data_IF_151738573273
#
_entry.id   IF_151738573273
#
_cell.length_a   1.000
_cell.length_b   1.000
_cell.length_c   1.000
_cell.angle_alpha   90.00
_cell.angle_beta   90.00
_cell.angle_gamma   90.00
#
_symmetry.space_group_name_H-M   'P 1'
#
loop_
_entity.id
_entity.type
_entity.pdbx_description
1 polymer ?
#
# COMPACT_ATOMS: atom_id res chain seq x y z
N UNK A 1 -21.92 23.32 11.16
CA UNK A 1 -21.22 22.99 11.77
C UNK A 1 -20.96 21.19 12.10
N UNK A 2 -19.65 21.30 11.70
CA UNK A 2 -18.89 19.43 11.98
C UNK A 2 -18.35 19.68 13.31
N UNK A 3 -19.04 18.68 13.68
CA UNK A 3 -18.27 17.94 15.11
C UNK A 3 -17.35 17.58 14.44
N UNK A 4 -16.12 17.97 14.47
CA UNK A 4 -14.58 17.27 14.47
C UNK A 4 -14.67 17.19 16.05
N UNK A 5 -15.15 15.45 16.23
CA UNK A 5 -14.64 14.67 17.49
C UNK A 5 -13.17 14.70 17.28
N UNK A 6 -12.27 15.27 17.63
CA UNK A 6 -10.82 15.10 18.08
C UNK A 6 -10.33 13.65 17.99
N UNK A 7 -10.09 12.46 17.53
CA UNK A 7 -10.35 11.19 17.41
C UNK A 7 -8.78 11.49 18.27
N UNK A 8 -8.59 10.94 19.44
CA UNK A 8 -7.22 11.03 20.21
C UNK A 8 -6.42 9.96 19.56
N UNK A 9 -4.96 10.59 18.81
CA UNK A 9 -4.09 9.48 18.27
C UNK A 9 -3.56 8.69 19.55
N UNK A 10 -3.20 7.58 18.85
CA UNK A 10 -2.98 6.34 19.80
C UNK A 10 -1.13 6.19 20.10
N UNK A 11 -0.67 6.05 21.07
CA UNK A 11 0.70 6.04 21.37
C UNK A 11 1.22 5.49 19.83
N UNK A 12 1.92 5.87 19.19
CA UNK A 12 2.70 5.04 17.85
C UNK A 12 4.34 4.13 18.72
N UNK A 13 4.10 3.10 18.16
CA UNK A 13 5.09 2.38 18.70
C UNK A 13 6.47 2.87 17.51
N UNK A 14 7.85 2.34 17.77
CA UNK A 14 8.72 2.56 16.73
C UNK A 14 9.47 0.95 16.96
N UNK A 15 8.50 -0.08 15.80
CA UNK A 15 8.74 -1.51 15.62
C UNK A 15 8.95 -1.53 14.38
N UNK A 16 10.38 -2.60 14.62
CA UNK A 16 10.76 -3.10 12.80
C UNK A 16 9.71 -3.67 12.17
N UNK A 17 10.19 -4.14 11.03
CA UNK A 17 9.32 -4.04 9.86
C UNK A 17 9.14 -5.56 10.03
N UNK A 18 8.16 -6.72 9.45
CA UNK A 18 8.04 -8.02 10.18
C UNK A 18 7.06 -8.47 11.10
N UNK A 19 6.35 -9.03 11.01
CA UNK A 19 5.41 -10.05 12.22
C UNK A 19 5.90 -11.54 12.29
N UNK A 20 5.86 -11.20 13.96
CA UNK A 20 6.03 -13.05 14.55
C UNK A 20 4.80 -12.93 14.78
N UNK A 21 4.33 -13.91 13.96
CA UNK A 21 2.88 -14.59 13.56
C UNK A 21 3.01 -15.83 12.97
N UNK A 22 2.79 -16.89 13.32
CA UNK A 22 2.89 -18.00 12.85
C UNK A 22 0.98 -18.27 12.37
N UNK A 23 1.25 -19.32 10.62
CA UNK A 23 -0.63 -19.90 10.71
C UNK A 23 -1.01 -18.61 9.92
N UNK A 24 -2.09 -18.80 10.09
CA UNK A 24 -3.26 -17.80 9.29
C UNK A 24 -3.95 -16.88 10.08
N UNK A 25 -4.58 -15.69 9.66
CA UNK A 25 -5.51 -14.86 10.53
C UNK A 25 -6.83 -14.42 9.72
N UNK A 26 -7.85 -14.77 9.92
CA UNK A 26 -9.08 -14.50 8.77
C UNK A 26 -9.30 -13.25 9.08
N UNK A 27 -9.66 -13.03 7.75
CA UNK A 27 -9.73 -11.08 7.12
C UNK A 27 -11.19 -11.50 6.13
N UNK A 28 -12.01 -10.41 6.39
CA UNK A 28 -13.42 -10.53 4.89
C UNK A 28 -13.28 -9.23 4.72
N UNK A 29 -13.83 -8.91 3.26
CA UNK A 29 -14.07 -8.28 2.67
C UNK A 29 -15.66 -8.27 2.08
N UNK A 30 -15.84 -7.43 0.88
CA UNK A 30 -17.49 -7.77 0.55
C UNK A 30 -17.92 -9.26 0.11
N UNK A 31 -16.81 -9.87 -0.11
CA UNK A 31 -17.08 -11.35 -0.93
C UNK A 31 -17.09 -12.38 -0.28
N UNK A 32 -17.18 -11.89 1.42
CA UNK A 32 -16.69 -12.64 2.48
C UNK A 32 -15.51 -13.33 3.01
N UNK A 33 -15.35 -14.50 4.48
CA UNK A 33 -13.85 -14.59 5.01
C UNK A 33 -13.13 -15.04 3.84
N UNK A 34 -11.96 -14.86 4.02
CA UNK A 34 -10.48 -15.47 3.40
C UNK A 34 -9.58 -15.21 5.06
N UNK A 35 -9.00 -16.46 4.97
CA UNK A 35 -7.85 -16.83 5.41
C UNK A 35 -6.20 -16.22 5.01
N UNK A 36 -5.85 -15.62 5.99
CA UNK A 36 -4.16 -14.84 5.41
C UNK A 36 -3.28 -15.07 5.76
N UNK A 37 -2.05 -15.11 5.22
CA UNK A 37 -1.06 -15.49 6.02
C UNK A 37 -0.92 -14.76 7.32
N UNK A 38 -0.58 -14.83 8.47
CA UNK A 38 -0.60 -14.12 9.88
C UNK A 38 0.70 -13.29 9.56
N UNK A 39 1.62 -13.78 9.02
CA UNK A 39 3.56 -12.92 8.84
C UNK A 39 3.36 -12.07 7.91
N UNK A 40 1.99 -11.57 7.30
CA UNK A 40 2.57 -10.80 6.45
C UNK A 40 1.34 -9.73 6.39
N UNK A 41 1.56 -8.34 5.50
CA UNK A 41 1.03 -7.14 5.83
C UNK A 41 -0.08 -7.20 5.11
N UNK A 42 -0.48 -8.02 3.60
CA UNK A 42 -1.38 -7.82 2.89
C UNK A 42 -2.59 -8.37 3.42
N UNK A 43 -4.11 -7.95 2.95
CA UNK A 43 -5.19 -8.50 3.64
C UNK A 43 -6.13 -9.71 2.66
N UNK A 44 -7.11 -9.75 3.02
CA UNK A 44 -8.29 -10.58 2.02
C UNK A 44 -7.93 -9.90 0.39
N UNK A 45 -8.05 -8.87 -0.01
CA UNK A 45 -8.45 -8.53 -1.12
C UNK A 45 -7.21 -9.08 -2.41
N UNK A 46 -5.47 -9.07 -1.41
CA UNK A 46 -4.74 -9.30 -2.21
C UNK A 46 -4.95 -10.82 -1.85
N UNK A 47 -5.05 -11.61 -1.31
CA UNK A 47 -4.77 -12.73 -1.07
C UNK A 47 -5.62 -13.44 -2.03
N UNK A 48 -7.03 -12.96 -2.13
CA UNK A 48 -8.05 -13.28 -2.98
C UNK A 48 -7.69 -13.54 -4.68
N UNK A 49 -6.53 -12.32 -4.42
CA UNK A 49 -6.03 -11.89 -5.88
C UNK A 49 -5.18 -12.86 -6.65
N UNK A 50 -4.54 -13.22 -5.53
CA UNK A 50 -3.43 -14.71 -5.23
C UNK A 50 -3.99 -15.85 -6.51
N UNK A 51 -5.64 -16.13 -5.40
CA UNK A 51 -6.26 -17.13 -5.56
C UNK A 51 -6.60 -17.36 -7.02
N UNK A 52 -7.44 -16.23 -7.29
CA UNK A 52 -8.19 -15.81 -8.42
C UNK A 52 -7.38 -15.81 -9.83
N UNK A 53 -6.15 -15.51 -9.40
CA UNK A 53 -5.44 -14.66 -10.76
C UNK A 53 -3.99 -15.15 -10.30
N UNK A 54 -3.65 -16.75 -10.06
CA UNK A 54 -2.50 -17.00 -10.34
C UNK A 54 -2.46 -17.68 -11.75
N UNK A 55 -1.67 -16.77 -12.63
CA UNK A 55 -1.73 -17.26 -14.00
C UNK A 55 0.35 -16.48 -14.82
N UNK A 56 0.46 -17.29 -14.97
CA UNK A 56 1.99 -17.22 -14.96
C UNK A 56 3.04 -17.05 -14.16
N UNK A 57 4.42 -16.48 -14.62
CA UNK A 57 5.15 -16.31 -13.30
C UNK A 57 5.67 -14.72 -13.39
N UNK A 58 5.27 -14.10 -14.42
CA UNK A 58 5.52 -12.89 -14.24
C UNK A 58 4.83 -11.97 -12.98
N UNK A 59 5.54 -10.95 -12.28
CA UNK A 59 4.78 -10.32 -10.81
C UNK A 59 4.97 -8.67 -11.98
N UNK A 60 4.16 -8.53 -10.79
CA UNK A 60 4.24 -6.83 -11.26
C UNK A 60 5.69 -6.34 -10.91
N UNK A 61 5.76 -5.07 -11.28
CA UNK A 61 7.62 -4.65 -11.44
C UNK A 61 7.44 -3.99 -9.76
N UNK A 62 8.71 -4.17 -8.89
CA UNK A 62 8.57 -3.46 -7.21
C UNK A 62 8.36 -1.93 -8.09
N UNK A 63 9.04 -1.31 -8.96
CA UNK A 63 9.26 -0.01 -8.77
C UNK A 63 7.41 0.82 -9.19
N UNK A 64 6.37 -0.35 -9.86
CA UNK A 64 5.17 -0.10 -9.29
C UNK A 64 4.65 0.59 -8.05
N UNK A 65 5.17 -0.29 -7.47
CA UNK A 65 4.87 -0.29 -5.83
C UNK A 65 5.36 0.88 -5.36
N UNK A 66 6.81 0.96 -5.73
CA UNK A 66 7.35 2.21 -5.20
C UNK A 66 7.11 3.67 -5.70
N UNK A 67 6.32 3.46 -6.88
CA UNK A 67 5.54 4.82 -7.48
C UNK A 67 4.17 5.28 -6.66
N UNK A 68 3.58 3.73 -6.27
CA UNK A 68 2.35 4.01 -5.49
C UNK A 68 2.63 4.04 -4.20
N UNK A 69 3.71 4.28 -3.62
CA UNK A 69 4.22 4.79 -2.14
C UNK A 69 4.07 6.51 -2.32
N UNK A 70 4.23 6.96 -2.95
CA UNK A 70 4.33 8.58 -3.96
C UNK A 70 3.14 8.65 -3.71
N UNK A 71 2.19 8.15 -4.73
CA UNK A 71 1.08 8.55 -4.70
C UNK A 71 0.09 8.42 -3.16
N UNK A 72 0.02 7.95 -2.81
CA UNK A 72 -0.58 7.45 -1.53
C UNK A 72 0.23 8.73 -0.36
N UNK A 73 1.52 8.48 -0.29
CA UNK A 73 2.28 10.07 0.30
C UNK A 73 1.21 11.12 0.05
N UNK A 74 1.37 11.65 -1.33
CA UNK A 74 0.76 12.77 -1.18
C UNK A 74 -0.71 13.04 -1.53
N UNK A 75 -1.58 11.81 -2.05
CA UNK A 75 -2.67 12.07 -1.02
C UNK A 75 -3.10 12.17 0.21
N UNK A 76 -2.44 11.21 1.27
CA UNK A 76 -2.63 11.62 2.76
C UNK A 76 -2.39 13.01 3.09
N UNK A 77 -1.20 13.19 2.64
CA UNK A 77 -0.62 14.91 2.89
C UNK A 77 -1.83 15.77 2.46
N UNK A 78 -2.85 15.96 1.09
CA UNK A 78 -3.60 16.97 0.76
C UNK A 78 -4.86 16.13 1.59
N UNK A 79 -5.25 15.45 2.03
CA UNK A 79 -6.45 14.59 2.41
C UNK A 79 -6.24 15.85 3.91
N UNK A 80 -5.16 15.26 4.65
CA UNK A 80 -4.73 15.71 5.97
C UNK A 80 -5.09 17.40 5.77
N UNK A 81 -4.21 18.38 4.72
CA UNK A 81 -4.28 19.33 4.40
C UNK A 81 -5.97 19.97 4.42
N UNK A 82 -6.52 19.14 3.98
CA UNK A 82 -8.09 19.47 3.65
C UNK A 82 -9.03 19.53 4.61
N UNK A 83 -8.35 18.89 5.81
CA UNK A 83 -9.11 18.27 7.27
C UNK A 83 -9.63 17.13 6.93
N UNK A 84 -9.92 16.15 6.25
CA UNK A 84 -10.61 15.62 5.80
C UNK A 84 -10.22 14.22 6.69
N UNK A 85 -8.69 13.76 7.01
CA UNK A 85 -8.00 13.07 7.36
C UNK A 85 -7.67 13.70 8.29
N UNK A 86 -7.49 13.27 9.83
CA UNK A 86 -6.82 13.71 11.24
C UNK A 86 -5.71 13.17 10.74
N UNK A 87 -4.74 14.87 11.19
CA UNK A 87 -3.65 14.74 10.92
C UNK A 87 -2.52 13.53 11.55
N UNK A 88 -2.82 12.62 12.37
CA UNK A 88 -1.74 11.61 13.24
C UNK A 88 -1.96 10.64 12.28
N UNK A 89 -3.26 10.21 11.24
CA UNK A 89 -3.32 9.61 10.36
C UNK A 89 -2.34 9.45 9.59
N UNK A 90 -2.68 10.62 9.02
CA UNK A 90 -2.01 11.22 7.78
C UNK A 90 -0.58 11.06 8.33
N UNK A 91 0.01 11.57 8.92
CA UNK A 91 1.49 11.71 9.57
C UNK A 91 1.63 10.15 9.58
N UNK A 92 0.79 8.86 10.23
CA UNK A 92 1.50 7.63 10.04
C UNK A 92 1.45 7.06 8.67
N UNK A 93 0.68 7.12 7.99
CA UNK A 93 0.13 6.74 6.59
C UNK A 93 1.75 7.61 5.36
N UNK A 94 1.95 8.84 6.31
CA UNK A 94 3.14 9.54 4.86
C UNK A 94 4.45 8.21 5.53
N UNK A 95 4.50 8.07 7.15
CA UNK A 95 5.62 7.28 7.44
C UNK A 95 5.88 6.01 6.47
N UNK A 96 4.91 5.02 6.65
CA UNK A 96 4.56 3.92 5.85
C UNK A 96 4.63 3.86 4.62
N UNK A 97 4.13 5.10 3.92
CA UNK A 97 4.57 5.40 2.61
C UNK A 97 6.26 5.63 2.06
N UNK A 98 6.68 5.85 2.73
CA UNK A 98 8.27 6.04 3.02
C UNK A 98 9.12 4.74 3.05
N UNK A 99 8.10 3.89 3.84
CA UNK A 99 8.92 2.20 4.04
C UNK A 99 8.76 1.93 2.73
N UNK A 100 7.10 2.10 1.64
CA UNK A 100 7.32 1.44 1.06
C UNK A 100 8.46 2.05 -0.25
N UNK A 101 8.36 2.95 -0.32
CA UNK A 101 9.15 3.66 -1.72
C UNK A 101 10.65 3.09 -1.53
N UNK A 102 11.40 3.01 -0.31
CA UNK A 102 12.42 2.79 0.23
C UNK A 102 12.91 1.55 -0.13
N UNK A 103 11.57 0.43 -0.92
CA UNK A 103 11.23 -0.78 -0.81
C UNK A 103 11.38 -1.58 0.40
N UNK A 104 11.75 -1.57 1.77
CA UNK A 104 11.72 -2.24 2.39
C UNK A 104 10.66 -2.62 3.09
N UNK A 105 9.49 -3.42 2.21
CA UNK A 105 8.32 -3.66 2.14
C UNK A 105 8.14 -4.61 0.70
N UNK A 106 9.27 -5.12 -0.09
CA UNK A 106 9.08 -5.08 -1.40
C UNK A 106 7.97 -6.52 -1.42
N UNK A 107 8.61 -7.68 -0.21
CA UNK A 107 7.73 -8.77 -0.11
C UNK A 107 6.83 -8.80 0.68
N UNK A 108 6.01 -7.59 0.32
CA UNK A 108 4.23 -7.48 1.07
C UNK A 108 3.62 -7.55 -0.74
N UNK A 109 4.26 -7.40 -1.10
CA UNK A 109 4.10 -7.34 -3.42
C UNK A 109 3.64 -8.27 -4.04
N UNK A 110 3.17 -9.65 -3.80
CA UNK A 110 3.34 -10.43 -4.60
C UNK A 110 2.55 -10.58 -5.89
N UNK A 111 1.82 -9.99 -6.27
CA UNK A 111 1.06 -9.91 -7.48
C UNK A 111 1.14 -10.42 -8.99
N UNK A 112 0.73 -11.04 -9.55
CA UNK A 112 0.86 -10.96 -10.75
C UNK A 112 0.59 -10.12 -12.20
N UNK A 113 1.22 -9.98 -12.96
CA UNK A 113 1.01 -9.09 -13.86
C UNK A 113 -0.56 -8.99 -14.55
N UNK A 114 -1.19 -10.50 -14.56
CA UNK A 114 -2.39 -11.36 -15.63
C UNK A 114 -3.05 -11.01 -14.19
N UNK A 115 -3.55 -9.86 -14.14
CA UNK A 115 -4.83 -9.03 -13.03
C UNK A 115 -5.83 -8.52 -14.03
N UNK A 116 -6.67 -7.65 -13.15
CA UNK A 116 -7.65 -6.71 -14.21
C UNK A 116 -7.02 -5.61 -14.91
N UNK A 117 -7.32 -5.25 -16.09
CA UNK A 117 -6.36 -4.24 -16.89
C UNK A 117 -6.61 -2.82 -15.70
N UNK A 118 -7.43 -2.88 -15.06
CA UNK A 118 -7.91 -1.37 -13.91
C UNK A 118 -6.96 -1.24 -13.19
N UNK A 119 -5.87 -2.59 -12.88
CA UNK A 119 -5.01 -2.31 -11.60
C UNK A 119 -5.62 -2.13 -10.32
N UNK A 120 -6.69 -2.68 -10.44
CA UNK A 120 -7.31 -2.52 -8.49
C UNK A 120 -7.06 -3.81 -8.15
N UNK A 121 -6.53 -4.48 -8.05
CA UNK A 121 -5.90 -5.17 -7.50
C UNK A 121 -4.51 -5.02 -6.67
N UNK A 122 -3.72 -4.39 -7.55
CA UNK A 122 -2.45 -3.81 -7.10
C UNK A 122 -2.58 -2.64 -6.35
N UNK A 123 -3.58 -1.78 -6.54
CA UNK A 123 -4.05 -0.47 -5.42
C UNK A 123 -4.43 -0.89 -4.19
N UNK A 124 -5.37 -2.33 -4.31
CA UNK A 124 -5.95 -2.71 -3.24
C UNK A 124 -4.60 -3.11 -1.96
N UNK A 125 -3.58 -4.22 -2.75
CA UNK A 125 -2.16 -4.80 -2.25
C UNK A 125 -1.32 -3.21 -1.68
N UNK A 126 -1.52 -2.37 -2.09
CA UNK A 126 -0.66 -1.18 -1.33
C UNK A 126 -1.79 -0.72 -0.06
N UNK A 127 -2.64 -0.39 -0.64
CA UNK A 127 -3.82 -0.13 0.45
C UNK A 127 -3.96 -1.08 1.42
N UNK A 128 -3.89 -2.25 1.69
CA UNK A 128 -3.83 -3.12 2.58
C UNK A 128 -2.24 -3.35 3.22
N UNK A 129 -1.06 -3.30 2.82
CA UNK A 129 -0.31 -3.40 3.43
C UNK A 129 -0.05 -2.35 4.44
N UNK A 130 -0.18 -1.03 3.73
CA UNK A 130 0.07 0.49 4.36
C UNK A 130 -0.71 0.62 5.84
N UNK A 131 -2.41 -0.06 5.70
CA UNK A 131 -3.05 -0.14 6.44
C UNK A 131 -2.70 -0.79 7.35
N UNK A 132 -2.33 -2.33 7.45
CA UNK A 132 -1.99 -2.87 8.20
C UNK A 132 -0.46 -2.59 9.24
N UNK A 133 0.36 -2.23 8.04
CA UNK A 133 1.62 -1.74 9.32
C UNK A 133 1.72 -0.54 9.78
N UNK A 134 0.68 0.29 9.34
CA UNK A 134 0.22 1.65 10.24
C UNK A 134 -0.78 1.16 11.77
N UNK A 135 -1.86 -0.03 11.91
CA UNK A 135 -2.32 -0.84 12.69
C UNK A 135 -1.08 -1.17 13.57
N UNK A 136 -0.12 -2.35 12.84
CA UNK A 136 0.80 -2.67 13.82
C UNK A 136 1.31 -1.30 14.73
N UNK A 137 2.15 -0.90 14.12
CA UNK A 137 2.66 0.97 14.47
C UNK A 137 1.66 1.68 15.70
N UNK A 138 0.41 2.04 15.52
CA UNK A 138 -0.39 2.16 16.31
C UNK A 138 -0.94 0.66 17.37
N UNK A 139 -0.11 -0.40 17.72
CA UNK A 139 -0.47 -1.05 18.81
C UNK A 139 -2.10 -1.98 18.39
N UNK A 140 -2.27 -2.12 17.01
CA UNK A 140 -3.52 -2.90 16.90
C UNK A 140 -3.65 -4.30 16.80
N UNK A 141 -4.84 -4.74 16.10
CA UNK A 141 -4.70 -5.91 15.36
C UNK A 141 -4.88 -5.84 14.43
N UNK A 142 -3.73 -6.59 13.66
CA UNK A 142 -3.95 -6.71 12.16
C UNK A 142 -5.19 -7.42 11.22
N UNK A 143 -5.44 -6.83 10.28
CA UNK A 143 -6.79 -7.08 9.77
C UNK A 143 -8.38 -6.63 10.22
N UNK A 144 -8.10 -5.32 11.44
CA UNK A 144 -9.02 -5.19 11.82
C UNK A 144 -9.77 -3.74 11.10
N UNK A 145 -8.99 -3.86 10.46
CA UNK A 145 -9.24 -2.42 9.30
C UNK A 145 -9.39 -0.78 10.58
N UNK A 146 -8.59 -0.78 11.69
CA UNK A 146 -8.62 0.23 12.79
C UNK A 146 -7.51 0.32 13.15
N UNK A 147 -6.67 1.36 13.83
CA UNK A 147 -7.71 2.90 13.80
C UNK A 147 -7.33 3.46 12.07
N UNK A 148 -6.20 2.54 11.17
CA UNK A 148 -6.31 3.10 9.60
C UNK A 148 -6.89 1.66 8.65
N UNK A 149 -8.03 2.40 8.43
CA UNK A 149 -8.80 1.48 6.97
C UNK A 149 -8.36 1.92 6.11
N UNK A 150 -8.26 0.72 5.05
CA UNK A 150 -7.39 0.50 3.55
C UNK A 150 -8.04 1.51 2.44
N UNK A 151 -9.40 1.31 2.45
CA UNK A 151 -10.17 1.87 1.73
C UNK A 151 -10.54 3.39 2.10
N UNK A 152 -10.89 3.66 3.09
CA UNK A 152 -11.75 4.94 4.09
C UNK A 152 -10.57 5.84 4.79
N UNK A 153 -9.00 5.49 4.60
CA UNK A 153 -8.34 6.18 4.59
C UNK A 153 -6.77 6.22 3.58
N UNK A 154 -6.32 5.54 3.62
CA UNK A 154 -5.36 5.12 2.82
C UNK A 154 -5.68 5.39 1.17
N UNK A 155 -6.83 4.81 0.51
CA UNK A 155 -7.42 5.29 -0.80
C UNK A 155 -8.40 6.50 -0.88
N UNK A 156 -8.18 6.95 0.87
CA UNK A 156 -9.50 8.16 1.13
C UNK A 156 -9.38 9.32 -0.71
N UNK A 157 -10.24 9.49 -1.66
CA UNK A 157 -10.42 10.34 -2.77
C UNK A 157 -9.56 9.77 -4.13
N UNK A 158 -9.47 8.67 -4.13
CA UNK A 158 -8.63 8.06 -5.16
C UNK A 158 -9.75 6.68 -6.10
N UNK A 159 -9.41 6.88 -7.08
CA UNK A 159 -9.63 5.68 -8.11
C UNK A 159 -8.53 4.92 -8.63
N UNK A 160 -8.32 3.50 -8.52
CA UNK A 160 -7.81 2.74 -9.19
C UNK A 160 -7.33 3.23 -10.88
N UNK A 161 -8.44 3.26 -11.31
CA UNK A 161 -8.09 4.32 -12.34
C UNK A 161 -7.31 5.18 -13.16
N UNK A 162 -7.13 5.66 -11.93
CA UNK A 162 -6.06 7.16 -12.16
C UNK A 162 -5.19 6.62 -11.77
N UNK A 163 -5.25 6.09 -10.18
CA UNK A 163 -3.81 5.85 -9.04
C UNK A 163 -2.98 4.44 -10.03
N UNK A 164 -3.52 3.73 -10.89
CA UNK A 164 -2.43 2.67 -11.41
C UNK A 164 -1.95 3.26 -12.52
N UNK A 165 -2.30 3.88 -13.55
CA UNK A 165 -1.67 4.35 -14.46
C UNK A 165 -0.44 5.42 -13.80
N UNK A 166 -0.65 6.58 -13.16
CA UNK A 166 -0.26 7.02 -12.65
C UNK A 166 1.33 6.34 -12.07
N UNK A 167 0.75 5.51 -11.12
CA UNK A 167 2.22 4.95 -10.57
C UNK A 167 2.89 3.97 -11.59
N UNK A 168 2.15 4.06 -12.64
CA UNK A 168 3.19 3.27 -14.12
C UNK A 168 3.83 4.09 -14.83
N UNK A 169 3.42 5.29 -14.79
CA UNK A 169 4.02 6.08 -15.67
C UNK A 169 5.45 7.57 -15.02
N UNK A 170 5.19 7.36 -12.83
CA UNK A 170 6.51 7.56 -12.05
C UNK A 170 7.12 6.41 -12.11
N UNK A 171 7.16 5.00 -12.15
CA UNK A 171 7.65 4.11 -12.36
C UNK A 171 8.54 4.12 -13.75
N UNK A 172 7.68 4.05 -14.46
CA UNK A 172 8.80 4.06 -15.90
C UNK A 172 9.72 5.42 -15.90
N UNK A 173 9.01 6.64 -15.51
CA UNK A 173 9.84 7.48 -15.72
C UNK A 173 11.41 7.77 -14.57
N UNK A 174 11.08 6.89 -13.73
CA UNK A 174 12.18 6.84 -12.41
C UNK A 174 12.88 5.84 -12.81
N UNK A 175 12.57 4.81 -13.69
CA UNK A 175 13.82 3.73 -14.40
C UNK A 175 14.25 4.36 -15.14
N UNK A 176 13.92 5.06 -16.13
CA UNK A 176 14.58 6.56 -17.41
C UNK A 176 15.79 6.92 -16.63
N UNK A 177 15.17 7.71 -15.79
CA UNK A 177 16.33 8.61 -15.40
C UNK A 177 16.85 8.15 -14.19
N UNK A 178 17.22 7.37 -13.51
CA UNK A 178 17.85 6.46 -12.38
C UNK A 178 18.91 5.19 -12.91
N UNK A 179 18.22 4.48 -13.86
CA UNK A 179 18.97 3.45 -14.49
C UNK A 179 19.85 4.11 -15.89
N UNK A 180 20.22 5.29 -16.45
CA UNK A 180 20.89 5.77 -17.55
C UNK A 180 22.12 6.12 -17.07
N UNK A 181 22.69 4.67 -16.94
CA UNK A 181 23.86 5.04 -17.16
C UNK A 181 24.47 5.31 -18.59
N UNK A 182 24.86 6.07 -19.01
CA UNK A 182 25.14 7.04 -20.36
C UNK A 182 26.41 6.11 -20.94
N UNK A 183 26.35 4.55 -21.54
CA UNK A 183 26.86 4.40 -22.31
C UNK A 183 27.29 5.27 -23.14
N UNK A 184 28.49 5.54 -23.72
CA UNK A 184 29.17 6.24 -24.18
C UNK A 184 29.52 5.67 -24.93
N UNK A 185 28.92 5.43 -26.46
CA UNK A 185 29.14 4.57 -27.55
C UNK A 185 30.42 5.38 -27.57
N UNK A 186 31.50 5.25 -27.55
CA UNK A 186 32.66 6.00 -28.40
C UNK A 186 32.58 5.56 -29.78
N UNK A 187 32.13 6.30 -30.52
CA UNK A 187 32.54 7.05 -31.87
C UNK A 187 33.94 6.92 -32.08
N UNK A 188 33.85 4.96 -32.77
CA UNK A 188 35.42 5.01 -33.22
C UNK A 188 35.36 5.76 -34.93
#
# INVERSE_FOLDING_TARGET
MSNSTSETAPKILDLPIGLKAAGKRRETDSLGAVDVPADRYWGAQTQRSLQHFDIGDDRMPKEVYHAYGYVKKAAAIVNTEAGRLPAWKGALIQRVCDEVISGALDSEFPLYVWQTGSGTQSNMNVNEVVSNRCIQLAGGTLGSKSPIHPNDHVNMGQSSNDTFPTAMHIAAYTMATTKTTWVTVGRR
#
